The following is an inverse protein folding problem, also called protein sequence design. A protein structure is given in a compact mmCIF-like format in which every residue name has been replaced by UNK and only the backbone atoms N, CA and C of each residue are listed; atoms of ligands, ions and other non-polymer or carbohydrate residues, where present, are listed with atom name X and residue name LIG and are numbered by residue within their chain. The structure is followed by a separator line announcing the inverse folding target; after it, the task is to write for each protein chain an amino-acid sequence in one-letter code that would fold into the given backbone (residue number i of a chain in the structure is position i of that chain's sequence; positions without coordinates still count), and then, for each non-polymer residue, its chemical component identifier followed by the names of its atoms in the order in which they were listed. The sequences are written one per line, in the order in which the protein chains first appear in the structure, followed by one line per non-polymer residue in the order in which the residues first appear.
data_IF_970876352985
#
_entry.id   IF_970876352985
#
_cell.length_a   1.000
_cell.length_b   1.000
_cell.length_c   1.000
_cell.angle_alpha   90.00
_cell.angle_beta   90.00
_cell.angle_gamma   90.00
#
_symmetry.space_group_name_H-M   'P 1'
#
loop_
_entity.id
_entity.type
_entity.pdbx_description
1 polymer ?
#
# COMPACT_ATOMS: atom_id res chain seq x y z
N UNK A 1 -7.94 -27.53 -5.72
CA UNK A 1 -9.13 -26.56 -5.39
C UNK A 1 -7.79 -25.29 -5.92
N UNK A 2 -8.40 -24.56 -6.47
CA UNK A 2 -7.47 -23.59 -6.91
C UNK A 2 -7.98 -22.36 -6.42
N UNK A 3 -6.48 -21.41 -6.33
CA UNK A 3 -6.21 -20.58 -5.66
C UNK A 3 -6.76 -19.29 -6.59
N UNK A 4 -8.08 -18.78 -6.64
CA UNK A 4 -8.92 -17.57 -7.09
C UNK A 4 -8.41 -16.22 -6.95
N UNK A 5 -7.62 -15.77 -7.57
CA UNK A 5 -6.85 -14.77 -7.24
C UNK A 5 -8.06 -13.92 -6.87
N UNK A 6 -7.46 -13.10 -5.80
CA UNK A 6 -8.88 -11.78 -4.73
C UNK A 6 -8.34 -10.67 -5.05
N UNK A 7 -8.27 -10.30 -6.49
CA UNK A 7 -7.93 -9.06 -6.94
C UNK A 7 -9.18 -9.60 -8.47
N UNK A 8 -9.99 -8.91 -8.98
CA UNK A 8 -10.94 -8.63 -9.88
C UNK A 8 -10.56 -7.25 -11.23
N UNK A 9 -9.96 -7.87 -12.39
CA UNK A 9 -9.79 -7.38 -13.25
C UNK A 9 -11.42 -7.38 -14.05
N UNK A 10 -11.91 -6.11 -14.40
CA UNK A 10 -12.90 -6.62 -15.70
C UNK A 10 -12.12 -7.36 -16.98
N UNK A 11 -11.96 -8.07 -17.70
CA UNK A 11 -11.61 -8.61 -19.00
C UNK A 11 -10.85 -8.98 -19.43
N UNK A 12 -9.84 -10.18 -20.04
CA UNK A 12 -8.81 -10.54 -20.42
C UNK A 12 -8.67 -10.23 -21.12
N UNK A 13 -7.03 -10.71 -20.86
CA UNK A 13 -5.74 -10.96 -21.69
C UNK A 13 -4.61 -10.78 -22.08
N UNK A 14 -3.58 -11.61 -21.47
CA UNK A 14 -2.38 -11.21 -21.85
C UNK A 14 -1.80 -11.77 -20.51
N UNK A 15 -1.10 -12.66 -20.97
CA UNK A 15 0.63 -13.58 -19.71
C UNK A 15 1.23 -12.77 -20.53
N UNK A 16 2.49 -11.72 -19.99
CA UNK A 16 3.71 -11.58 -20.26
C UNK A 16 4.59 -12.41 -19.48
N UNK A 17 5.43 -13.14 -20.54
CA UNK A 17 6.79 -14.34 -19.66
C UNK A 17 7.56 -13.42 -19.64
N UNK A 18 8.97 -14.09 -18.31
CA UNK A 18 10.21 -13.75 -18.38
C UNK A 18 11.07 -13.47 -19.28
N UNK A 19 11.61 -12.78 -19.07
CA UNK A 19 13.07 -12.17 -20.18
C UNK A 19 13.64 -12.79 -19.72
N UNK A 20 15.25 -13.39 -20.46
CA UNK A 20 16.31 -14.05 -19.90
C UNK A 20 17.72 -12.95 -19.36
N UNK A 21 17.99 -13.35 -18.14
CA UNK A 21 18.88 -12.68 -17.54
C UNK A 21 20.27 -12.60 -18.22
N UNK A 22 20.75 -11.25 -18.29
CA UNK A 22 22.01 -10.64 -18.61
C UNK A 22 23.03 -10.37 -17.81
N UNK A 23 23.90 -11.40 -17.25
CA UNK A 23 25.19 -11.73 -15.94
C UNK A 23 26.04 -10.19 -16.02
N UNK A 24 25.64 -8.81 -16.59
CA UNK A 24 26.49 -7.66 -17.16
C UNK A 24 26.07 -6.65 -16.41
N UNK A 25 24.74 -6.28 -15.99
CA UNK A 25 23.85 -5.00 -15.60
C UNK A 25 24.25 -4.46 -14.17
N UNK A 26 23.91 -3.76 -14.36
CA UNK A 26 23.89 -3.20 -12.76
C UNK A 26 22.70 -4.38 -11.88
N UNK A 27 22.33 -4.46 -10.76
CA UNK A 27 21.57 -5.43 -9.97
C UNK A 27 20.58 -4.72 -10.32
N UNK A 28 19.51 -6.25 -10.51
CA UNK A 28 18.16 -5.46 -11.04
C UNK A 28 17.41 -5.43 -9.84
N UNK A 29 16.90 -4.41 -9.87
CA UNK A 29 15.77 -3.36 -8.77
C UNK A 29 14.46 -4.13 -8.53
N UNK A 30 14.82 -4.44 -7.26
CA UNK A 30 13.75 -5.09 -6.80
C UNK A 30 12.70 -4.54 -6.30
N UNK A 31 12.15 -3.22 -6.94
CA UNK A 31 11.18 -2.41 -6.60
C UNK A 31 9.73 -3.23 -7.44
N UNK A 32 8.23 -3.08 -6.30
CA UNK A 32 7.45 -3.90 -7.23
C UNK A 32 7.08 -2.43 -8.34
N UNK A 33 6.23 -3.82 -9.40
CA UNK A 33 5.68 -2.41 -10.21
C UNK A 33 4.03 -3.32 -10.15
N UNK A 34 3.71 -2.45 -10.54
CA UNK A 34 2.18 -2.49 -10.37
C UNK A 34 1.50 -2.32 -11.56
N UNK A 35 0.37 -3.11 -12.11
CA UNK A 35 -0.30 -3.17 -13.15
C UNK A 35 -1.01 -2.08 -13.24
N UNK A 36 -1.26 -1.05 -14.08
CA UNK A 36 -1.98 -0.08 -14.00
C UNK A 36 -3.50 -0.42 -14.25
N UNK A 37 -3.71 -1.10 -14.69
CA UNK A 37 -5.42 -1.30 -14.97
C UNK A 37 -5.90 -2.19 -14.06
N UNK A 38 -4.78 -2.99 -13.34
CA UNK A 38 -5.54 -3.44 -12.00
C UNK A 38 -5.27 -2.72 -10.47
N UNK A 39 -4.72 -1.38 -10.55
CA UNK A 39 -4.61 -0.76 -9.53
C UNK A 39 -4.56 0.96 -9.60
N UNK A 40 -4.99 1.17 -11.15
CA UNK A 40 -5.27 2.69 -11.07
C UNK A 40 -6.91 2.94 -11.42
N UNK A 41 -7.28 3.71 -10.18
CA UNK A 41 -8.70 4.21 -10.45
C UNK A 41 -9.50 2.74 -10.12
N UNK A 42 -8.86 1.62 -9.50
CA UNK A 42 -10.03 0.65 -9.07
C UNK A 42 -9.75 0.43 -7.46
N UNK A 43 -10.97 0.50 -7.63
CA UNK A 43 -11.92 -0.68 -5.84
C UNK A 43 -11.53 -1.33 -5.27
N UNK A 44 -11.10 -1.64 -4.46
CA UNK A 44 -10.74 -3.37 -3.79
C UNK A 44 -11.27 -3.07 -2.49
N UNK A 45 -11.78 -4.21 -2.08
CA UNK A 45 -12.20 -4.97 -0.88
C UNK A 45 -10.64 -5.35 0.02
N UNK A 46 -11.04 -4.84 1.36
CA UNK A 46 -9.76 -4.81 2.12
C UNK A 46 -10.03 -5.59 3.34
N UNK A 47 -11.39 -6.39 3.12
CA UNK A 47 -11.92 -6.96 4.52
C UNK A 47 -11.17 -8.19 4.90
N UNK A 48 -10.22 -9.08 3.99
CA UNK A 48 -9.30 -10.22 4.76
C UNK A 48 -8.06 -9.50 4.46
N UNK A 49 -7.83 -8.19 4.04
CA UNK A 49 -6.32 -7.54 4.17
C UNK A 49 -5.26 -7.17 5.56
N UNK A 50 -4.48 -8.21 5.55
CA UNK A 50 -4.05 -8.36 7.44
C UNK A 50 -2.66 -7.54 7.03
N UNK A 51 -1.74 -6.42 7.82
CA UNK A 51 -0.91 -4.96 8.22
C UNK A 51 0.06 -5.72 9.73
N UNK A 52 0.86 -6.02 9.64
CA UNK A 52 1.92 -5.68 10.67
C UNK A 52 2.18 -3.89 10.27
N UNK A 53 2.04 -3.31 11.25
CA UNK A 53 2.15 -2.32 11.77
C UNK A 53 3.67 -1.35 12.64
N UNK A 54 4.22 -0.65 12.53
CA UNK A 54 4.52 0.40 13.33
C UNK A 54 4.71 1.51 13.50
N UNK A 55 4.61 2.39 14.20
CA UNK A 55 4.47 4.16 14.23
C UNK A 55 6.00 4.72 13.98
N UNK A 56 6.54 5.42 13.45
CA UNK A 56 7.73 5.74 12.88
C UNK A 56 7.88 7.47 13.26
N UNK A 57 8.98 7.56 13.99
CA UNK A 57 8.98 9.11 14.29
C UNK A 57 8.94 10.25 12.94
N UNK A 58 8.76 11.49 12.85
CA UNK A 58 8.85 12.00 11.68
C UNK A 58 9.16 13.16 11.92
N UNK A 59 9.52 14.36 10.71
CA UNK A 59 10.03 15.97 10.95
C UNK A 59 9.37 16.43 10.07
N UNK A 60 8.19 17.35 10.28
CA UNK A 60 7.18 17.60 9.06
C UNK A 60 6.77 17.21 7.96
N UNK A 61 6.42 15.44 8.50
CA UNK A 61 6.14 14.79 7.39
C UNK A 61 7.06 13.97 7.00
N UNK A 62 8.27 14.01 7.02
CA UNK A 62 9.25 13.45 6.32
C UNK A 62 9.52 12.12 7.50
N UNK A 63 9.85 10.65 6.97
CA UNK A 63 10.26 9.75 8.13
C UNK A 63 11.61 10.13 8.63
N UNK A 64 11.91 9.56 9.36
CA UNK A 64 13.28 9.52 10.03
C UNK A 64 13.57 8.51 10.41
N UNK A 65 14.99 7.85 10.17
CA UNK A 65 15.42 6.78 10.28
C UNK A 65 14.68 5.59 9.38
N UNK A 66 13.97 5.71 8.42
CA UNK A 66 13.55 5.02 7.78
C UNK A 66 13.89 3.78 7.52
N UNK A 67 14.84 3.22 6.73
CA UNK A 67 15.85 1.93 6.76
C UNK A 67 15.63 1.04 8.25
N UNK A 68 16.01 1.53 9.08
CA UNK A 68 16.23 0.63 10.18
C UNK A 68 14.83 0.44 10.97
N UNK A 69 13.83 1.74 10.57
CA UNK A 69 11.96 1.00 10.81
C UNK A 69 11.38 0.32 10.16
N UNK A 70 12.32 0.13 8.79
CA UNK A 70 11.36 -1.19 7.51
C UNK A 70 12.26 -2.29 8.05
N UNK A 71 13.17 -2.39 8.76
CA UNK A 71 14.11 -4.24 9.07
C UNK A 71 12.86 -4.35 10.54
N UNK A 72 12.82 -3.51 11.29
CA UNK A 72 11.74 -3.68 12.40
C UNK A 72 10.93 -3.95 12.04
N UNK A 73 9.93 -3.06 10.98
CA UNK A 73 8.70 -3.83 10.51
C UNK A 73 8.66 -5.25 9.75
N UNK A 74 9.48 -5.34 8.76
CA UNK A 74 9.78 -6.86 8.24
C UNK A 74 9.76 -8.04 9.28
N UNK A 75 10.98 -7.78 10.83
CA UNK A 75 11.18 -8.89 11.52
C UNK A 75 9.67 -8.98 12.19
N UNK A 76 8.67 -7.61 12.31
CA UNK A 76 7.42 -7.87 13.04
C UNK A 76 6.43 -8.45 12.08
N UNK A 77 6.30 -8.45 11.09
CA UNK A 77 5.56 -9.28 10.04
C UNK A 77 6.20 -10.46 10.01
N UNK A 78 7.08 -10.78 9.51
CA UNK A 78 7.80 -12.26 9.63
C UNK A 78 7.42 -13.28 11.57
N UNK A 79 7.67 -12.59 12.46
CA UNK A 79 7.08 -13.38 13.77
C UNK A 79 5.31 -13.22 13.61
N UNK A 80 4.79 -12.30 13.20
CA UNK A 80 3.14 -12.52 12.85
C UNK A 80 2.93 -13.85 12.13
N UNK A 81 3.71 -13.42 10.59
CA UNK A 81 3.06 -14.73 9.41
C UNK A 81 3.80 -14.87 8.71
N UNK A 82 3.37 -14.83 6.99
CA UNK A 82 3.98 -15.02 6.20
C UNK A 82 4.32 -13.51 5.62
N UNK A 83 5.17 -13.17 5.08
CA UNK A 83 5.36 -12.24 3.97
C UNK A 83 5.23 -12.35 2.87
N UNK A 84 4.17 -12.24 1.68
CA UNK A 84 4.26 -12.18 0.45
C UNK A 84 5.24 -11.46 -0.34
N UNK A 85 5.81 -11.96 -1.37
CA UNK A 85 6.67 -11.59 -1.89
C UNK A 85 6.64 -10.35 -2.45
N UNK A 86 4.86 -9.61 -2.67
CA UNK A 86 4.85 -8.51 -3.17
C UNK A 86 4.41 -7.76 -2.14
N UNK A 87 4.12 -7.95 -0.96
CA UNK A 87 3.68 -7.28 -0.30
C UNK A 87 3.60 -6.01 -0.02
N UNK A 88 2.43 -5.75 0.08
CA UNK A 88 2.16 -4.22 0.11
C UNK A 88 3.28 -3.55 1.50
N UNK A 89 3.80 -2.19 1.34
CA UNK A 89 4.34 -1.52 2.17
C UNK A 89 3.42 0.44 2.14
N UNK A 90 2.74 -0.12 3.13
CA UNK A 90 2.16 1.35 3.08
C UNK A 90 2.53 2.46 3.91
N UNK A 91 2.24 3.68 3.74
CA UNK A 91 2.69 4.61 4.57
C UNK A 91 1.25 6.06 4.84
N UNK A 92 0.88 5.69 6.58
CA UNK A 92 -0.10 6.83 6.88
C UNK A 92 0.24 8.25 6.61
N UNK A 93 -0.64 9.00 7.45
CA UNK A 93 -0.13 10.72 7.23
C UNK A 93 0.05 11.29 8.81
N UNK A 94 0.84 11.75 8.69
CA UNK A 94 1.36 12.71 10.36
C UNK A 94 2.39 13.40 9.97
N UNK A 95 2.73 14.14 10.87
CA UNK A 95 3.95 15.32 11.00
C UNK A 95 5.22 14.92 11.50
N UNK A 96 4.37 13.79 13.24
CA UNK A 96 5.69 14.21 13.77
C UNK A 96 5.77 12.81 14.01
N UNK A 97 5.01 11.67 13.95
CA UNK A 97 4.66 10.32 13.73
C UNK A 97 3.81 9.70 12.48
N UNK A 98 4.49 8.51 11.74
CA UNK A 98 3.94 8.32 10.64
C UNK A 98 3.53 6.65 10.75
N UNK A 99 2.63 6.67 10.70
CA UNK A 99 2.10 4.74 10.69
C UNK A 99 2.77 4.22 9.76
N UNK A 100 3.82 3.19 9.47
CA UNK A 100 3.66 2.44 8.33
C UNK A 100 3.60 0.89 7.96
N UNK A 101 2.89 0.42 7.60
CA UNK A 101 1.89 -0.54 7.77
C UNK A 101 2.89 -1.77 6.42
N UNK A 102 3.17 -3.27 6.84
CA UNK A 102 3.59 -4.42 5.65
C UNK A 102 2.40 -5.01 5.56
N UNK A 103 1.90 -5.71 4.58
CA UNK A 103 1.24 -6.88 4.41
C UNK A 103 1.39 -7.94 4.99
N UNK A 104 0.54 -8.94 5.22
CA UNK A 104 0.51 -9.86 6.01
C UNK A 104 -0.43 -10.73 5.59
N UNK A 105 0.02 -12.56 5.82
CA UNK A 105 -0.73 -13.42 5.32
C UNK A 105 -0.92 -14.56 6.27
N UNK A 106 -1.91 -15.30 6.70
CA UNK A 106 -1.65 -16.07 7.92
C UNK A 106 -1.14 -15.73 9.53
N UNK A 107 -1.77 -13.94 9.70
CA UNK A 107 -1.09 -13.76 10.69
C UNK A 107 -1.49 -13.87 11.87
N UNK A 108 -1.33 -14.06 12.99
CA UNK A 108 -1.72 -14.16 14.41
C UNK A 108 -2.41 -12.45 14.77
N UNK A 109 -3.56 -12.72 14.47
CA UNK A 109 -4.48 -11.61 14.51
C UNK A 109 -4.61 -11.39 16.24
N UNK A 110 -4.73 -12.06 17.20
CA UNK A 110 -4.36 -11.58 18.59
C UNK A 110 -2.89 -10.45 18.72
N UNK A 111 -2.09 -10.22 18.00
CA UNK A 111 -1.59 -9.51 18.53
C UNK A 111 -1.64 -7.95 18.12
N UNK A 112 -1.75 -7.05 19.08
CA UNK A 112 -2.05 -5.38 19.02
C UNK A 112 -0.71 -4.71 17.71
N UNK A 113 0.21 -5.39 17.42
CA UNK A 113 0.85 -5.02 16.74
C UNK A 113 0.72 -5.44 14.61
N UNK A 114 -0.81 -6.26 14.71
CA UNK A 114 -1.26 -6.61 13.33
C UNK A 114 -3.08 -6.08 13.33
N UNK A 115 -2.89 -5.49 12.33
CA UNK A 115 -4.45 -4.69 11.92
C UNK A 115 -4.92 -5.44 10.76
N UNK A 116 -6.29 -5.40 11.03
CA UNK A 116 -7.01 -5.99 9.96
C UNK A 116 -8.00 -4.33 9.11
N UNK A 117 -7.29 -3.66 8.51
CA UNK A 117 -8.20 -2.35 8.47
C UNK A 117 -9.95 -2.19 8.04
N UNK A 118 -9.95 -3.57 7.07
CA UNK A 118 -11.24 -3.94 6.37
C UNK A 118 -12.14 -2.62 5.87
N UNK A 119 -12.77 -3.19 4.69
CA UNK A 119 -13.83 -2.34 4.20
C UNK A 119 -13.43 -2.10 2.72
N UNK A 120 -13.40 -0.63 2.61
CA UNK A 120 -12.97 -0.38 0.68
C UNK A 120 -12.41 0.34 0.67
N UNK A 121 -11.34 0.19 -0.50
CA UNK A 121 -10.38 1.15 -0.37
C UNK A 121 -10.54 2.15 -2.47
N UNK A 122 -10.04 3.14 -2.36
CA UNK A 122 -9.83 3.20 -4.07
C UNK A 122 -8.27 3.80 -4.15
N UNK A 123 -7.92 3.33 -4.97
CA UNK A 123 -6.57 3.86 -5.95
C UNK A 123 -5.71 4.08 -6.71
N UNK A 124 -5.06 4.96 -6.64
CA UNK A 124 -4.06 5.76 -7.82
C UNK A 124 -2.98 5.41 -8.22
N UNK A 125 -3.00 5.15 -8.94
CA UNK A 125 -1.14 4.70 -8.96
C UNK A 125 -0.99 5.64 -10.47
N UNK A 126 -0.24 6.85 -9.53
CA UNK A 126 0.67 8.01 -10.63
C UNK A 126 1.71 8.18 -10.24
N UNK A 127 2.64 8.95 -11.00
CA UNK A 127 4.02 9.57 -10.92
C UNK A 127 4.15 10.55 -9.78
N UNK A 128 4.56 10.64 -8.89
CA UNK A 128 4.66 11.60 -7.73
C UNK A 128 5.72 12.47 -7.69
N UNK A 129 6.75 13.18 -8.56
CA UNK A 129 7.69 13.95 -8.17
C UNK A 129 7.89 14.76 -7.54
N UNK A 130 8.54 15.48 -7.13
CA UNK A 130 9.37 16.07 -5.93
C UNK A 130 8.26 17.47 -5.58
N UNK A 131 7.67 17.51 -4.77
CA UNK A 131 6.89 18.58 -4.31
C UNK A 131 5.33 18.31 -4.38
N UNK A 132 4.83 17.48 -5.58
CA UNK A 132 3.65 17.23 -6.30
C UNK A 132 2.38 16.37 -4.66
N UNK A 133 3.45 16.15 -4.18
CA UNK A 133 2.63 14.47 -3.20
C UNK A 133 1.37 15.52 -2.52
N UNK A 134 1.49 16.50 -2.05
CA UNK A 134 0.60 17.13 -0.99
C UNK A 134 -0.49 17.50 -2.07
N UNK A 135 -0.40 17.94 -3.49
CA UNK A 135 -1.45 17.79 -4.67
C UNK A 135 -2.02 16.85 -4.86
N UNK A 136 -1.48 15.43 -5.32
CA UNK A 136 -1.44 14.16 -5.71
C UNK A 136 -3.07 13.79 -4.10
N UNK A 137 -2.66 13.86 -2.79
CA UNK A 137 -3.15 13.49 -1.93
C UNK A 137 -4.43 14.00 -1.96
N UNK A 138 -4.39 15.87 -2.23
CA UNK A 138 -5.53 16.34 -2.23
C UNK A 138 -6.67 16.14 -3.31
N UNK A 139 -6.21 15.66 -4.19
CA UNK A 139 -6.79 15.07 -5.93
C UNK A 139 -7.17 13.84 -5.35
N UNK A 140 -6.58 12.53 -4.88
CA UNK A 140 -6.75 11.86 -4.49
C UNK A 140 -8.10 11.69 -3.56
N UNK A 141 -8.21 12.27 -2.98
CA UNK A 141 -9.65 12.42 -1.78
C UNK A 141 -10.46 13.21 -1.75
N UNK A 142 -10.59 14.06 -3.34
CA UNK A 142 -11.34 14.69 -3.84
C UNK A 142 -11.73 13.64 -4.85
N UNK A 143 -11.68 13.24 -5.81
CA UNK A 143 -11.83 11.82 -6.50
C UNK A 143 -12.64 10.87 -5.45
N UNK A 144 -11.85 10.29 -4.94
CA UNK A 144 -12.87 9.59 -4.17
C UNK A 144 -14.17 9.72 -3.12
N UNK A 145 -14.06 11.30 -2.95
CA UNK A 145 -15.42 11.76 -1.79
C UNK A 145 -16.15 12.04 -2.89
N UNK A 146 -16.18 12.37 -4.12
CA UNK A 146 -16.69 12.16 -5.32
C UNK A 146 -17.57 10.95 -5.61
N UNK A 147 -16.81 10.14 -5.86
CA UNK A 147 -17.18 8.75 -6.01
C UNK A 147 -18.18 8.15 -4.76
N UNK A 148 -17.67 8.42 -3.66
CA UNK A 148 -18.02 7.58 -2.22
C UNK A 148 -19.37 8.92 -1.69
N UNK A 149 -19.41 9.94 -1.76
CA UNK A 149 -20.12 10.93 -1.02
C UNK A 149 -19.83 11.43 -0.14
N UNK A 150 -19.03 10.83 0.58
CA UNK A 150 -17.57 10.81 1.73
C UNK A 150 -16.22 10.92 1.63
N UNK A 151 -15.79 11.83 3.08
CA UNK A 151 -14.40 11.95 2.18
C UNK A 151 -13.74 10.01 3.55
N UNK A 152 -12.63 10.04 2.53
CA UNK A 152 -11.82 8.65 3.14
C UNK A 152 -11.32 8.71 4.51
N UNK A 153 -11.62 7.88 5.65
CA UNK A 153 -10.66 8.15 6.77
C UNK A 153 -9.44 8.70 6.80
N UNK A 154 -8.48 8.11 5.88
CA UNK A 154 -7.15 8.10 5.45
C UNK A 154 -6.76 8.60 4.02
N UNK A 155 -6.11 8.86 3.61
CA UNK A 155 -4.68 8.56 2.14
C UNK A 155 -3.79 8.16 2.83
N UNK A 156 -3.20 6.61 2.34
CA UNK A 156 -2.04 5.83 3.01
C UNK A 156 -1.63 5.85 1.10
N UNK A 157 0.22 5.70 1.21
CA UNK A 157 0.71 5.98 0.02
C UNK A 157 2.03 4.92 0.18
N UNK A 158 2.09 4.55 -1.25
CA UNK A 158 2.92 3.51 -0.96
C UNK A 158 3.36 4.07 -2.53
N UNK A 159 5.34 3.92 -1.72
CA UNK A 159 6.32 4.66 -2.53
C UNK A 159 6.94 3.32 -3.34
N UNK A 160 6.67 3.00 -5.05
CA UNK A 160 7.15 1.97 -5.35
C UNK A 160 8.51 1.91 -5.65
N UNK A 161 9.37 3.11 -6.04
CA UNK A 161 10.53 2.92 -6.04
C UNK A 161 11.82 3.27 -4.98
N UNK A 162 12.78 2.61 -5.22
CA UNK A 162 14.13 3.25 -4.64
C UNK A 162 14.83 4.77 -5.40
N UNK A 163 15.52 5.10 -4.44
CA UNK A 163 16.53 6.00 -5.06
C UNK A 163 17.19 5.97 -6.38
N UNK A 164 17.40 4.93 -6.78
CA UNK A 164 17.82 4.21 -8.25
C UNK A 164 16.86 4.72 -9.37
N UNK A 165 15.93 4.07 -8.73
CA UNK A 165 14.40 3.31 -9.91
C UNK A 165 13.47 5.01 -9.73
N UNK A 166 13.57 6.47 -9.21
CA UNK A 166 13.16 7.24 -9.08
C UNK A 166 12.85 7.88 -10.18
N UNK A 167 14.03 7.98 -10.81
CA UNK A 167 14.40 8.82 -11.93
C UNK A 167 13.79 8.26 -13.04
N UNK A 168 13.93 7.09 -13.78
CA UNK A 168 13.00 6.50 -14.53
C UNK A 168 11.55 5.90 -14.74
N UNK A 169 11.64 5.51 -13.26
CA UNK A 169 9.48 5.28 -13.04
C UNK A 169 9.19 7.07 -12.90
N UNK A 170 10.15 8.12 -12.58
CA UNK A 170 9.09 9.34 -12.23
C UNK A 170 8.23 9.66 -10.68
N UNK A 171 8.89 8.72 -9.58
CA UNK A 171 8.73 8.37 -8.14
C UNK A 171 7.22 7.79 -8.71
N UNK A 172 6.90 6.61 -9.21
CA UNK A 172 5.52 6.15 -9.57
C UNK A 172 5.18 5.50 -7.71
N UNK A 173 3.83 6.16 -7.33
CA UNK A 173 3.40 6.20 -6.19
C UNK A 173 1.72 5.46 -5.87
N UNK A 174 1.88 4.47 -5.56
CA UNK A 174 0.30 4.23 -5.36
C UNK A 174 -0.41 4.72 -3.91
N UNK A 175 -1.64 5.57 -4.33
CA UNK A 175 -2.04 6.39 -3.47
C UNK A 175 -3.45 5.60 -2.90
N UNK A 176 -3.68 5.74 -1.69
CA UNK A 176 -4.46 4.68 -1.13
C UNK A 176 -5.72 4.95 0.00
N UNK A 177 -7.09 5.90 -0.68
CA UNK A 177 -7.73 6.38 0.04
C UNK A 177 -9.01 5.16 0.26
N UNK A 178 -8.70 5.49 2.07
CA UNK A 178 -9.11 3.81 2.84
C UNK A 178 -10.67 4.29 3.37
N UNK A 179 -11.25 3.36 3.24
CA UNK A 179 -12.89 3.78 3.84
C UNK A 179 -13.08 2.40 4.75
N UNK A 180 -12.94 2.73 6.24
CA UNK A 180 -12.78 1.09 7.07
C UNK A 180 -14.13 0.91 7.45
N UNK A 181 -14.44 -0.62 7.33
CA UNK A 181 -15.73 -1.23 7.79
C UNK A 181 -16.27 -0.48 9.32
N UNK A 182 -17.41 0.35 8.75
CA UNK A 182 -18.19 1.03 10.07
C UNK A 182 -17.88 -0.82 10.91
N UNK A 183 -17.99 -0.10 12.12
CA UNK A 183 -18.13 -0.90 13.53
C UNK A 183 -19.91 -1.30 13.47
N UNK A 184 -20.00 -2.71 12.98
CA UNK A 184 -21.51 -2.63 13.47
C UNK A 184 -22.18 -2.14 14.59
N UNK A 185 -22.96 -1.17 14.27
CA UNK A 185 -24.25 -0.47 15.05
C UNK A 185 -24.20 -1.59 16.37
N UNK A 186 -23.66 -1.38 17.62
CA UNK A 186 -24.26 -1.73 18.68
C UNK A 186 -26.35 -2.09 18.50
N UNK A 187 -27.17 -2.98 17.86
CA UNK A 187 -27.83 -2.51 18.07
C UNK A 187 -28.65 -2.63 19.69
N UNK A 188 -28.78 -0.75 19.90
CA UNK A 188 -29.56 -0.57 21.39
C UNK A 188 -30.77 -2.22 21.59
N UNK A 189 -30.56 -2.34 22.26
CA UNK A 189 -31.50 -3.52 22.95
C UNK A 189 -31.71 -2.55 24.52
#
# INVERSE_FOLDING_TARGET
MTEERRRVPVDQVGRSRPSPIDPGGPEPCDCPQLDRNEWHEVESDWSDITFAKIGIPALLGVPIGFWANRRKLVARAEAAGHVPEDAMLIMGPGRLRRTVMMEVEDADTSRRDIVTPGGVVFTRLLPAPWGQMKTLVKETRAMARERYGRNPAAIWVWYLTCQTCSSERNFETLFVAHYPKRPATRDAG
#
